data_IF_410241787420
#
_entry.id   IF_410241787420
#
_cell.length_a   1.000
_cell.length_b   1.000
_cell.length_c   1.000
_cell.angle_alpha   90.00
_cell.angle_beta   90.00
_cell.angle_gamma   90.00
#
_symmetry.space_group_name_H-M   'P 1'
#
loop_
_entity.id
_entity.type
_entity.pdbx_description
1 polymer ?
#
# COMPACT_ATOMS: atom_id res chain seq x y z
N UNK A 1 -8.82 -15.61 -25.77
CA UNK A 1 -7.82 -14.92 -24.23
C UNK A 1 -7.10 -16.16 -23.85
N UNK A 2 -5.88 -16.12 -23.82
CA UNK A 2 -4.55 -16.41 -23.19
C UNK A 2 -4.79 -16.56 -21.99
N UNK A 3 -4.74 -17.49 -20.89
CA UNK A 3 -4.48 -18.26 -19.20
C UNK A 3 -4.03 -16.21 -18.73
N UNK A 4 -2.98 -16.13 -19.82
CA UNK A 4 -2.15 -14.71 -18.94
C UNK A 4 -3.04 -13.48 -19.00
N UNK A 5 -4.33 -13.23 -20.24
CA UNK A 5 -4.78 -12.32 -19.77
C UNK A 5 -5.40 -12.20 -18.88
N UNK A 6 -5.87 -12.88 -18.44
CA UNK A 6 -7.00 -13.25 -16.71
C UNK A 6 -5.95 -12.23 -15.56
N UNK A 7 -4.67 -12.79 -15.65
CA UNK A 7 -4.21 -12.96 -14.63
C UNK A 7 -3.82 -11.22 -14.50
N UNK A 8 -3.41 -10.36 -15.59
CA UNK A 8 -3.42 -9.25 -15.49
C UNK A 8 -5.34 -8.08 -15.53
N UNK A 9 -6.38 -9.08 -15.25
CA UNK A 9 -7.42 -8.52 -14.82
C UNK A 9 -7.42 -8.28 -13.22
N UNK A 10 -6.69 -9.30 -12.55
CA UNK A 10 -6.51 -9.44 -10.69
C UNK A 10 -6.29 -8.07 -10.33
N UNK A 11 -5.38 -7.26 -10.41
CA UNK A 11 -4.95 -5.92 -9.99
C UNK A 11 -6.61 -4.97 -10.30
N UNK A 12 -7.10 -4.47 -11.10
CA UNK A 12 -7.63 -3.69 -11.86
C UNK A 12 -9.32 -3.91 -10.66
N UNK A 13 -9.51 -5.87 -11.04
CA UNK A 13 -10.91 -6.23 -10.42
C UNK A 13 -10.36 -6.06 -9.15
N UNK A 14 -9.21 -6.11 -8.29
CA UNK A 14 -9.35 -6.34 -7.01
C UNK A 14 -8.89 -4.29 -6.57
N UNK A 15 -8.69 -3.77 -6.96
CA UNK A 15 -8.87 -2.18 -7.39
C UNK A 15 -10.22 -2.16 -6.61
N UNK A 16 -10.84 -2.14 -8.23
CA UNK A 16 -12.24 -2.01 -7.83
C UNK A 16 -13.31 -2.68 -7.19
N UNK A 17 -13.27 -3.70 -7.18
CA UNK A 17 -14.21 -4.30 -6.31
C UNK A 17 -13.96 -4.66 -4.30
N UNK A 18 -12.98 -4.12 -4.00
CA UNK A 18 -12.68 -4.30 -2.99
C UNK A 18 -11.83 -2.71 -2.04
N UNK A 19 -10.95 -2.40 -2.93
CA UNK A 19 -10.29 -1.59 -2.32
C UNK A 19 -10.85 -0.03 -2.42
N UNK A 20 -11.46 0.28 -3.68
CA UNK A 20 -12.50 1.24 -3.70
C UNK A 20 -14.02 1.31 -2.84
N UNK A 21 -14.81 0.17 -2.60
CA UNK A 21 -15.04 0.37 -1.61
C UNK A 21 -15.07 0.20 -0.21
N UNK A 22 -14.25 -0.56 0.19
CA UNK A 22 -13.31 -0.16 1.26
C UNK A 22 -12.86 1.63 1.46
N UNK A 23 -12.22 2.10 0.78
CA UNK A 23 -12.40 3.15 0.43
C UNK A 23 -13.20 4.38 0.66
N UNK A 24 -14.60 4.22 0.18
CA UNK A 24 -15.58 4.79 0.47
C UNK A 24 -15.96 4.73 1.87
N UNK A 25 -16.23 4.07 2.58
CA UNK A 25 -16.66 3.17 3.88
C UNK A 25 -15.45 3.81 4.83
N UNK A 26 -14.35 3.99 4.59
CA UNK A 26 -13.41 4.32 5.70
C UNK A 26 -13.28 5.83 5.43
N UNK A 27 -13.29 6.45 4.34
CA UNK A 27 -13.78 7.99 4.33
C UNK A 27 -15.33 8.49 4.78
N UNK A 28 -16.02 7.42 4.74
CA UNK A 28 -17.31 8.02 5.39
C UNK A 28 -16.88 7.93 6.65
N UNK A 29 -16.33 7.11 7.62
CA UNK A 29 -16.22 7.05 8.80
C UNK A 29 -14.87 8.45 9.60
N UNK A 30 -14.12 8.37 8.29
CA UNK A 30 -13.35 9.81 9.02
C UNK A 30 -14.27 11.22 9.13
N UNK A 31 -14.95 11.30 8.37
CA UNK A 31 -16.06 12.24 8.23
C UNK A 31 -16.84 12.67 9.44
N UNK A 32 -17.27 11.12 9.61
CA UNK A 32 -18.08 11.46 10.77
C UNK A 32 -17.47 11.07 11.76
N UNK A 33 -15.93 11.14 12.01
CA UNK A 33 -15.11 10.50 13.27
C UNK A 33 -14.95 12.49 13.34
N UNK A 34 -14.46 13.07 12.33
CA UNK A 34 -13.89 14.21 12.52
C UNK A 34 -15.19 15.28 12.81
N UNK A 35 -16.86 15.49 11.70
CA UNK A 35 -17.48 16.14 12.71
C UNK A 35 -17.89 15.64 14.29
N UNK A 36 -18.05 14.30 14.64
CA UNK A 36 -17.82 14.26 16.51
C UNK A 36 -16.84 14.79 17.01
N UNK A 37 -16.00 14.89 16.88
CA UNK A 37 -14.71 15.64 17.24
C UNK A 37 -14.81 16.81 17.43
N UNK A 38 -15.38 17.57 16.39
CA UNK A 38 -15.84 18.83 16.10
C UNK A 38 -16.79 19.23 16.55
N UNK A 39 -17.44 18.48 17.32
CA UNK A 39 -18.96 18.71 18.29
C UNK A 39 -20.01 19.16 16.88
N UNK A 40 -19.98 19.09 15.96
CA UNK A 40 -20.91 19.43 15.03
C UNK A 40 -22.18 18.68 14.91
N UNK A 41 -21.92 17.45 15.14
CA UNK A 41 -23.11 16.40 15.39
C UNK A 41 -22.65 15.58 16.72
N UNK A 42 -23.60 15.79 17.48
CA UNK A 42 -23.34 15.06 18.75
C UNK A 42 -24.41 13.78 19.29
N UNK A 43 -25.15 13.21 17.59
CA UNK A 43 -25.63 12.08 17.72
C UNK A 43 -24.59 10.43 16.75
N UNK A 44 -23.52 10.97 16.68
CA UNK A 44 -22.46 10.39 16.03
C UNK A 44 -22.32 9.24 17.11
N UNK A 45 -22.24 8.03 17.22
CA UNK A 45 -21.46 6.82 17.81
C UNK A 45 -20.19 7.20 18.66
N UNK A 46 -19.71 6.95 19.69
CA UNK A 46 -18.31 6.71 20.14
C UNK A 46 -17.66 5.56 19.34
N UNK A 47 -18.13 4.42 18.68
CA UNK A 47 -17.65 3.35 18.24
C UNK A 47 -16.81 3.52 16.80
N UNK A 48 -17.61 4.65 15.93
CA UNK A 48 -17.00 5.07 14.87
C UNK A 48 -15.68 5.55 14.54
N UNK A 49 -14.92 5.95 15.32
CA UNK A 49 -13.13 6.19 15.83
C UNK A 49 -12.86 5.00 15.55
N UNK A 50 -13.00 3.76 15.95
CA UNK A 50 -12.72 2.16 16.31
C UNK A 50 -12.86 1.64 15.32
N UNK A 51 -14.47 1.93 14.89
CA UNK A 51 -14.34 1.33 13.30
C UNK A 51 -13.67 1.98 12.15
N UNK A 52 -13.63 2.99 11.92
CA UNK A 52 -12.22 3.84 11.14
C UNK A 52 -11.38 3.41 11.26
N UNK A 53 -10.60 3.15 12.49
CA UNK A 53 -9.19 2.85 12.40
C UNK A 53 -8.90 1.30 12.16
N UNK A 54 -10.48 0.50 12.50
CA UNK A 54 -10.02 -1.37 12.20
C UNK A 54 -9.74 -1.40 10.46
N UNK A 55 -10.96 -0.31 9.75
CA UNK A 55 -11.06 -0.86 8.38
C UNK A 55 -9.86 0.09 8.02
N UNK A 56 -9.31 1.65 8.00
CA UNK A 56 -8.20 2.05 7.50
C UNK A 56 -7.14 0.97 7.81
N UNK A 57 -7.28 0.41 8.43
CA UNK A 57 -6.16 -1.10 9.20
C UNK A 57 -5.64 -1.81 7.69
N UNK A 58 -6.98 -2.38 7.49
CA UNK A 58 -7.37 -3.36 6.25
C UNK A 58 -7.10 -2.43 5.15
N UNK A 59 -7.72 -1.36 5.08
CA UNK A 59 -7.34 -0.61 3.62
C UNK A 59 -5.93 -0.66 3.35
N UNK A 60 -5.32 -0.31 4.21
CA UNK A 60 -3.80 0.20 4.25
C UNK A 60 -3.05 -1.54 3.91
N UNK A 61 -3.30 -2.32 4.57
CA UNK A 61 -2.50 -3.47 4.06
C UNK A 61 -3.02 -4.34 3.03
N UNK A 62 -4.42 -3.99 2.59
CA UNK A 62 -5.10 -4.34 1.30
C UNK A 62 -4.53 -3.99 -0.40
N UNK A 63 -4.52 -2.31 -0.27
CA UNK A 63 -3.26 -1.31 -1.16
C UNK A 63 -2.30 -1.75 -1.21
N UNK A 64 -1.29 -1.97 -0.26
CA UNK A 64 0.17 -2.46 -0.30
C UNK A 64 0.10 -4.24 -1.06
N UNK A 65 -1.22 -5.14 -0.57
CA UNK A 65 -1.05 -6.43 -0.97
C UNK A 65 -1.21 -6.50 -2.35
N UNK A 66 -2.08 -5.77 -3.22
CA UNK A 66 -2.60 -5.57 -4.35
C UNK A 66 -1.23 -4.79 -5.02
N UNK A 67 -0.67 -3.83 -4.37
CA UNK A 67 0.64 -3.18 -5.44
C UNK A 67 1.69 -4.46 -5.72
N UNK A 68 2.18 -5.17 -4.07
CA UNK A 68 2.67 -6.47 -4.67
C UNK A 68 2.64 -7.33 -5.56
N UNK A 69 0.98 -7.84 -5.64
CA UNK A 69 0.41 -8.81 -6.21
C UNK A 69 0.73 -8.11 -7.83
N UNK A 70 0.38 -6.84 -8.14
CA UNK A 70 0.64 -6.40 -9.79
C UNK A 70 1.98 -6.06 -9.95
N UNK A 71 3.00 -6.25 -8.90
CA UNK A 71 4.29 -6.20 -9.29
C UNK A 71 4.91 -7.96 -9.56
N UNK A 72 4.42 -8.61 -8.67
CA UNK A 72 4.59 -10.11 -9.29
C UNK A 72 3.98 -10.69 -10.24
N UNK A 73 2.70 -10.08 -10.95
CA UNK A 73 2.13 -10.07 -11.78
C UNK A 73 2.69 -10.12 -13.41
N UNK A 74 3.40 -8.30 -13.25
CA UNK A 74 3.91 -7.88 -14.15
C UNK A 74 5.76 -8.58 -14.56
N UNK A 75 6.06 -8.59 -13.58
CA UNK A 75 7.39 -9.89 -13.57
C UNK A 75 7.02 -11.17 -13.89
N UNK A 76 6.25 -11.79 -13.59
CA UNK A 76 6.35 -13.04 -13.77
C UNK A 76 5.42 -13.36 -15.26
N UNK A 77 4.73 -12.36 -15.90
CA UNK A 77 3.98 -12.53 -17.20
C UNK A 77 4.94 -12.33 -18.23
N UNK A 78 5.94 -11.31 -18.17
CA UNK A 78 6.61 -11.05 -19.37
C UNK A 78 7.76 -12.00 -19.95
N UNK A 79 8.51 -12.60 -18.93
CA UNK A 79 8.93 -14.24 -19.16
C UNK A 79 9.23 -15.13 -18.20
N UNK A 80 9.20 -16.78 -18.74
CA UNK A 80 8.99 -17.17 -17.87
C UNK A 80 10.45 -17.31 -16.82
N UNK A 81 10.36 -17.91 -15.62
CA UNK A 81 10.91 -17.66 -14.63
C UNK A 81 12.52 -18.05 -14.85
N UNK A 82 12.36 -18.81 -16.06
CA UNK A 82 13.78 -19.29 -16.53
C UNK A 82 14.31 -18.68 -17.88
N UNK A 83 13.77 -18.03 -18.50
CA UNK A 83 14.09 -16.85 -19.74
C UNK A 83 14.21 -15.71 -19.14
N UNK A 84 14.06 -15.47 -17.66
CA UNK A 84 14.28 -13.89 -17.28
C UNK A 84 15.65 -13.79 -17.46
N UNK A 85 15.64 -12.48 -17.81
CA UNK A 85 17.42 -11.66 -18.37
C UNK A 85 18.10 -12.00 -16.81
N UNK A 86 19.47 -12.66 -16.58
CA UNK A 86 19.69 -12.32 -15.33
C UNK A 86 19.44 -13.97 -14.75
N UNK A 87 18.46 -15.09 -15.57
CA UNK A 87 18.78 -16.27 -15.08
C UNK A 87 17.89 -16.52 -13.56
N UNK A 88 18.18 -17.96 -13.21
CA UNK A 88 17.56 -17.97 -11.92
C UNK A 88 17.85 -17.31 -10.95
N UNK A 89 19.31 -16.67 -10.56
CA UNK A 89 19.42 -15.92 -9.35
C UNK A 89 19.09 -14.93 -9.43
N UNK A 90 18.70 -13.68 -10.69
CA UNK A 90 17.73 -12.93 -10.71
C UNK A 90 16.54 -12.97 -10.04
N UNK A 91 15.79 -14.58 -10.29
CA UNK A 91 14.60 -14.82 -10.22
C UNK A 91 14.41 -14.92 -8.48
N UNK A 92 15.34 -15.81 -7.94
CA UNK A 92 15.35 -15.95 -6.44
C UNK A 92 15.84 -14.72 -5.44
N UNK A 93 16.29 -13.73 -6.59
CA UNK A 93 16.59 -12.12 -5.37
C UNK A 93 15.06 -11.66 -5.49
N UNK A 94 14.37 -11.77 -6.63
CA UNK A 94 13.12 -11.25 -7.04
C UNK A 94 11.79 -11.56 -5.81
N UNK A 95 11.71 -13.17 -5.86
CA UNK A 95 11.02 -14.09 -4.97
C UNK A 95 11.66 -13.34 -3.08
N UNK A 96 12.65 -13.55 -3.28
CA UNK A 96 13.64 -13.00 -1.92
C UNK A 96 13.12 -11.62 -1.20
N UNK A 97 12.91 -10.79 -1.95
CA UNK A 97 12.38 -9.42 -2.13
C UNK A 97 10.73 -9.38 -2.01
N UNK A 98 10.08 -9.94 -2.62
CA UNK A 98 8.72 -10.01 -2.32
C UNK A 98 8.11 -11.06 -1.33
N UNK A 99 8.97 -12.07 -1.15
CA UNK A 99 8.45 -12.54 0.32
C UNK A 99 8.95 -11.72 1.43
N UNK A 100 10.08 -11.21 1.82
CA UNK A 100 10.80 -10.23 2.42
C UNK A 100 9.39 -9.13 2.61
N UNK A 101 9.15 -8.95 1.71
CA UNK A 101 8.19 -7.37 1.58
C UNK A 101 6.87 -7.93 2.53
N UNK A 102 5.87 -8.81 1.95
CA UNK A 102 5.29 -10.13 2.48
C UNK A 102 5.08 -9.88 3.97
N UNK A 103 6.77 -10.85 4.25
CA UNK A 103 6.89 -10.30 5.71
C UNK A 103 7.10 -9.60 6.50
N UNK A 104 7.71 -8.17 5.50
CA UNK A 104 7.50 -7.09 6.52
C UNK A 104 6.39 -6.38 6.79
N UNK A 105 5.33 -6.47 5.61
CA UNK A 105 3.99 -6.27 5.97
C UNK A 105 3.07 -6.65 6.60
N UNK A 106 3.31 -7.98 7.26
CA UNK A 106 2.64 -8.72 8.43
C UNK A 106 3.07 -8.41 9.87
N UNK A 107 4.40 -8.43 9.61
CA UNK A 107 5.39 -7.61 10.83
C UNK A 107 4.54 -6.13 11.59
N UNK A 108 4.85 -4.87 10.04
CA UNK A 108 4.21 -3.99 10.21
C UNK A 108 2.72 -4.11 10.80
N UNK A 109 2.33 -5.24 10.82
CA UNK A 109 0.79 -5.20 11.33
C UNK A 109 0.25 -5.85 12.66
N UNK A 110 1.60 -6.80 12.60
CA UNK A 110 1.35 -7.37 14.26
C UNK A 110 1.84 -6.94 15.14
N UNK A 111 3.56 -6.64 14.88
CA UNK A 111 3.74 -5.76 16.23
C UNK A 111 3.55 -4.76 16.93
N UNK A 112 4.18 -5.07 18.24
CA UNK A 112 3.63 -4.18 18.82
C UNK A 112 4.69 -2.69 19.10
N UNK A 113 5.70 -2.93 18.92
CA UNK A 113 6.89 -2.44 19.25
C UNK A 113 6.86 -1.30 17.53
N UNK A 114 7.29 -0.03 18.29
CA UNK A 114 7.12 1.11 17.39
C UNK A 114 8.49 1.06 16.14
N UNK A 115 9.60 0.73 16.72
CA UNK A 115 10.94 0.95 15.90
C UNK A 115 10.65 -0.52 14.78
N UNK A 116 10.25 -1.78 14.91
CA UNK A 116 10.12 -2.96 14.62
C UNK A 116 9.09 -2.62 13.32
N UNK A 117 7.74 -1.69 14.26
CA UNK A 117 6.58 -1.57 12.76
C UNK A 117 7.41 -0.17 11.63
N UNK A 118 7.83 0.71 12.24
CA UNK A 118 8.95 1.73 11.41
C UNK A 118 9.64 1.02 10.17
N UNK A 119 11.05 0.07 10.88
CA UNK A 119 11.87 -0.96 10.46
C UNK A 119 10.73 -1.86 9.31
N UNK A 120 10.21 -2.39 9.30
CA UNK A 120 9.57 -2.89 8.43
C UNK A 120 9.00 -2.28 7.70
N UNK A 121 7.65 -1.44 7.65
CA UNK A 121 7.32 -0.48 6.60
C UNK A 121 8.36 -0.13 6.04
N UNK A 122 9.27 0.71 6.20
CA UNK A 122 10.19 1.22 5.41
C UNK A 122 11.11 0.02 4.16
N UNK A 123 11.04 -1.36 4.48
CA UNK A 123 12.03 -2.54 4.31
C UNK A 123 10.64 -2.82 3.19
N UNK A 124 9.53 -2.85 3.23
CA UNK A 124 8.18 -2.98 2.64
C UNK A 124 8.41 -2.46 1.38
N UNK A 125 8.46 -1.06 1.59
CA UNK A 125 8.35 0.12 0.42
C UNK A 125 9.52 0.08 -0.05
N UNK A 126 10.87 0.23 0.54
CA UNK A 126 12.08 -0.26 -0.26
C UNK A 126 11.74 -1.76 -1.12
N UNK A 127 11.29 -2.34 -0.42
CA UNK A 127 10.91 -3.84 -1.49
C UNK A 127 9.92 -3.60 -2.89
N UNK A 128 9.26 -2.67 -2.44
CA UNK A 128 8.29 -2.20 -3.48
C UNK A 128 8.80 -1.48 -4.82
N UNK A 129 9.49 -0.88 -4.22
CA UNK A 129 10.64 0.59 -5.12
C UNK A 129 11.70 -0.81 -6.11
N UNK A 130 11.92 -1.53 -5.20
CA UNK A 130 12.83 -2.46 -6.16
C UNK A 130 12.37 -3.00 -6.96
N UNK A 131 11.04 -3.77 -6.91
CA UNK A 131 10.44 -4.85 -7.61
C UNK A 131 9.53 -3.69 -8.98
N UNK A 132 9.59 -2.39 -8.52
CA UNK A 132 9.11 -1.73 -9.46
C UNK A 132 10.14 -1.41 -10.41
N UNK A 133 11.21 -1.34 -10.05
CA UNK A 133 12.30 -0.96 -10.76
C UNK A 133 12.81 -1.85 -11.83
N UNK A 134 12.28 -3.14 -11.90
CA UNK A 134 12.17 -4.01 -12.73
C UNK A 134 11.98 -3.43 -14.26
N UNK A 135 12.90 -3.93 -15.33
CA UNK A 135 12.69 -3.97 -16.73
C UNK A 135 11.14 -4.34 -17.08
N UNK A 136 10.41 -4.95 -16.98
CA UNK A 136 9.49 -5.36 -17.03
C UNK A 136 8.10 -4.47 -16.39
N UNK A 137 9.03 -3.76 -15.46
CA UNK A 137 7.51 -2.95 -15.05
C UNK A 137 7.50 -1.32 -16.04
N UNK A 138 6.61 -1.04 -16.63
CA UNK A 138 6.28 0.09 -17.46
C UNK A 138 6.34 1.31 -16.64
N UNK A 139 7.19 2.27 -16.71
CA UNK A 139 7.34 3.73 -16.06
C UNK A 139 7.36 4.59 -16.94
N UNK A 140 6.59 5.94 -17.36
CA UNK A 140 6.45 7.05 -17.75
C UNK A 140 8.37 7.62 -17.91
N UNK A 141 8.55 8.22 -16.84
CA UNK A 141 9.54 8.82 -16.31
C UNK A 141 10.51 8.58 -14.87
N UNK A 142 12.11 8.02 -14.52
CA UNK A 142 12.13 8.24 -13.11
C UNK A 142 12.64 9.08 -13.18
N UNK A 143 12.69 10.79 -13.85
CA UNK A 143 12.96 11.87 -13.29
C UNK A 143 11.98 12.61 -12.65
N UNK A 144 12.00 13.10 -11.62
CA UNK A 144 10.86 13.87 -10.60
C UNK A 144 10.86 14.81 -10.77
N UNK A 145 12.12 15.73 -11.85
CA UNK A 145 11.40 17.26 -12.51
C UNK A 145 11.08 16.95 -13.90
N UNK A 146 10.72 16.04 -13.88
CA UNK A 146 9.81 15.99 -15.37
C UNK A 146 8.26 15.53 -15.20
N UNK A 147 7.38 16.27 -15.94
CA UNK A 147 5.92 16.23 -16.07
C UNK A 147 5.47 14.47 -16.00
N UNK A 148 6.21 13.89 -16.96
CA UNK A 148 5.36 12.54 -17.10
C UNK A 148 5.92 11.25 -15.74
N UNK A 149 7.38 12.37 -14.75
CA UNK A 149 7.11 11.03 -13.47
C UNK A 149 5.65 11.44 -12.51
N UNK A 150 5.29 12.34 -12.75
CA UNK A 150 4.10 12.55 -11.51
C UNK A 150 2.41 11.97 -12.93
N UNK A 151 2.59 11.89 -13.56
CA UNK A 151 1.92 11.27 -14.45
C UNK A 151 1.71 9.84 -14.66
N UNK A 152 3.10 9.32 -14.03
CA UNK A 152 2.99 7.98 -14.30
C UNK A 152 2.39 7.13 -13.12
N UNK A 153 1.19 6.16 -13.53
CA UNK A 153 1.08 5.35 -12.54
C UNK A 153 1.78 4.53 -11.05
N UNK A 154 2.98 4.10 -11.72
CA UNK A 154 3.63 3.00 -10.81
C UNK A 154 4.26 4.06 -9.52
N UNK A 155 4.74 5.55 -9.94
CA UNK A 155 5.42 6.66 -9.06
C UNK A 155 4.32 7.11 -8.39
N UNK A 156 3.12 7.25 -8.82
CA UNK A 156 1.74 7.58 -7.50
C UNK A 156 1.92 6.27 -6.86
N UNK A 157 1.45 5.09 -7.38
CA UNK A 157 1.33 4.26 -6.54
C UNK A 157 2.88 3.64 -4.83
N UNK A 158 3.77 4.17 -5.84
CA UNK A 158 4.76 4.05 -4.78
C UNK A 158 4.42 5.18 -3.79
N UNK A 159 4.40 6.15 -3.78
CA UNK A 159 3.76 7.60 -3.41
C UNK A 159 2.61 6.43 -2.26
N UNK A 160 1.22 6.55 -2.61
CA UNK A 160 0.35 5.48 -2.24
C UNK A 160 0.83 4.51 -1.24
N UNK A 161 1.40 3.76 -1.23
CA UNK A 161 2.33 2.94 -0.65
C UNK A 161 2.39 3.31 0.09
N UNK A 162 3.99 3.88 -0.02
CA UNK A 162 4.17 5.12 1.37
C UNK A 162 3.45 5.38 2.80
N UNK A 163 2.39 6.34 1.91
CA UNK A 163 1.54 6.78 2.77
C UNK A 163 0.59 5.68 3.51
N UNK A 164 0.45 4.67 3.06
CA UNK A 164 -0.32 3.75 4.01
C UNK A 164 0.42 2.68 4.87
N UNK A 165 1.45 2.74 4.19
CA UNK A 165 2.92 1.99 5.31
C UNK A 165 2.89 2.77 6.60
N UNK A 166 2.97 4.58 6.61
CA UNK A 166 3.09 5.17 7.55
C UNK A 166 1.80 5.25 8.55
N UNK A 167 0.84 5.11 7.84
CA UNK A 167 -0.66 5.06 8.54
C UNK A 167 -1.11 4.01 9.51
N UNK A 168 0.15 2.76 8.52
CA UNK A 168 0.00 1.12 9.77
C UNK A 168 0.87 1.31 10.69
N UNK A 169 1.93 1.98 10.39
CA UNK A 169 3.11 1.51 11.46
C UNK A 169 2.82 2.95 12.16
N UNK A 170 2.25 3.64 11.76
CA UNK A 170 2.30 5.11 13.16
C UNK A 170 0.70 5.01 14.04
N UNK A 171 -0.53 3.95 12.98
CA UNK A 171 -1.41 4.08 14.12
C UNK A 171 -2.02 4.28 15.51
N UNK A 172 -0.89 2.99 16.42
CA UNK A 172 -1.13 3.42 17.87
C UNK A 172 -0.94 4.43 18.19
N UNK A 173 0.57 4.96 17.62
CA UNK A 173 0.61 7.09 18.13
C UNK A 173 -0.42 7.42 17.95
N UNK A 174 -0.98 7.69 16.58
CA UNK A 174 -2.04 8.45 16.08
C UNK A 174 -3.29 8.50 17.25
N UNK A 175 -3.24 7.24 17.86
CA UNK A 175 -4.59 7.18 19.02
C UNK A 175 -4.31 7.95 19.90
N UNK A 176 -3.12 8.11 20.46
CA UNK A 176 -2.79 8.32 21.35
C UNK A 176 -1.91 10.12 21.12
N UNK A 177 -1.54 10.48 20.61
CA UNK A 177 -0.37 11.85 20.53
C UNK A 177 -1.38 12.44 19.46
N UNK A 178 -1.47 14.09 19.90
CA UNK A 178 -2.14 15.17 18.92
C UNK A 178 -1.52 15.18 17.78
N UNK A 179 0.86 15.60 17.68
CA UNK A 179 0.96 15.48 16.86
C UNK A 179 1.15 14.58 15.56
N UNK A 180 1.18 13.14 16.14
CA UNK A 180 0.37 12.04 15.40
C UNK A 180 -0.82 12.38 14.43
N UNK A 181 -1.61 12.88 14.97
CA UNK A 181 -3.26 12.98 14.31
C UNK A 181 -2.81 14.09 13.34
N UNK A 182 -2.22 15.20 13.64
CA UNK A 182 -2.01 16.47 12.30
C UNK A 182 -1.36 15.37 11.31
N UNK A 183 -0.39 14.57 11.73
CA UNK A 183 0.37 14.41 10.59
C UNK A 183 -0.51 13.22 9.68
N UNK A 184 -1.40 12.43 10.03
CA UNK A 184 -2.17 11.38 9.74
C UNK A 184 -3.18 12.27 9.21
N UNK A 185 -3.76 13.35 9.42
CA UNK A 185 -4.57 14.27 8.51
C UNK A 185 -4.12 15.17 7.52
N UNK A 186 -3.04 15.51 7.71
CA UNK A 186 -2.58 15.96 6.53
C UNK A 186 -1.57 14.88 5.54
N UNK A 187 -0.87 13.99 5.91
CA UNK A 187 -0.37 12.98 5.01
C UNK A 187 -1.90 12.18 4.15
N UNK A 188 -3.23 11.69 4.49
CA UNK A 188 -4.04 11.24 4.02
C UNK A 188 -5.55 12.15 3.69
#
# INVERSE_FOLDING_TARGET
MQTIDWIWLLHPILAVALIYPLLGVVLSLSLQTRNRRLKRQNNIPAKVGREHSGLGRWLSAGVVSIVLLALAVMISSEQSLGELEGGINRALRLLLVLVGSCIALITTWRDKRPAYRASCSLLCWAGVIYLGMQPEVYRLSDNPLEAEFWQSHFWGGVGLVGLMLLSLASRPEIMVKLSWRWLHITAN
#
